data_IF_620202952811
#
_entry.id   IF_620202952811
#
_cell.length_a   1.000
_cell.length_b   1.000
_cell.length_c   1.000
_cell.angle_alpha   90.00
_cell.angle_beta   90.00
_cell.angle_gamma   90.00
#
_symmetry.space_group_name_H-M   'P 1'
#
loop_
_entity.id
_entity.type
_entity.pdbx_description
1 polymer ?
#
# COMPACT_ATOMS: atom_id res chain seq x y z
N UNK A 1 -12.04 52.97 -8.38
CA UNK A 1 -12.67 51.28 -8.09
C UNK A 1 -11.71 51.79 -6.25
N UNK A 2 -12.71 51.75 -5.62
CA UNK A 2 -12.76 51.79 -4.42
C UNK A 2 -11.74 50.82 -3.53
N UNK A 3 -11.06 51.29 -2.91
CA UNK A 3 -9.65 50.38 -2.08
C UNK A 3 -10.11 49.14 -1.42
N UNK A 4 -11.53 48.58 -1.19
CA UNK A 4 -12.36 47.60 -0.90
C UNK A 4 -12.67 46.44 -1.66
N UNK A 5 -13.06 46.98 -3.04
CA UNK A 5 -12.91 45.97 -3.82
C UNK A 5 -11.59 45.24 -4.74
N UNK A 6 -10.00 46.07 -3.96
CA UNK A 6 -8.78 45.28 -4.22
C UNK A 6 -8.60 44.31 -3.18
N UNK A 7 -9.01 45.25 -1.96
CA UNK A 7 -8.57 44.25 -0.80
C UNK A 7 -9.40 43.02 -0.68
N UNK A 8 -10.94 42.88 -0.98
CA UNK A 8 -12.06 42.03 -1.66
C UNK A 8 -11.38 41.02 -2.08
N UNK A 9 -10.74 41.12 -3.50
CA UNK A 9 -10.30 40.75 -4.58
C UNK A 9 -8.62 39.63 -4.43
N UNK A 10 -7.99 40.74 -3.87
CA UNK A 10 -6.69 40.26 -3.05
C UNK A 10 -6.77 39.09 -1.80
N UNK A 11 -7.75 39.21 -0.85
CA UNK A 11 -8.43 38.02 -0.25
C UNK A 11 -8.91 36.60 -0.67
N UNK A 12 -9.80 37.28 -1.53
CA UNK A 12 -10.48 35.93 -2.24
C UNK A 12 -9.45 35.09 -3.17
N UNK A 13 -8.51 35.67 -3.66
CA UNK A 13 -7.41 34.97 -4.38
C UNK A 13 -6.55 34.18 -3.26
N UNK A 14 -6.10 34.87 -2.63
CA UNK A 14 -5.56 34.68 -1.45
C UNK A 14 -5.95 32.83 -0.40
N UNK A 15 -7.35 32.96 -0.41
CA UNK A 15 -8.40 32.02 0.07
C UNK A 15 -7.99 30.98 -0.69
N UNK A 16 -8.29 31.01 -1.83
CA UNK A 16 -8.59 29.77 -2.86
C UNK A 16 -7.14 29.43 -3.12
N UNK A 17 -5.78 30.31 -3.47
CA UNK A 17 -4.56 29.77 -3.34
C UNK A 17 -4.20 28.64 -2.41
N UNK A 18 -4.61 29.42 -0.94
CA UNK A 18 -4.49 28.56 0.03
C UNK A 18 -5.40 27.17 0.35
N UNK A 19 -6.52 27.11 -0.25
CA UNK A 19 -7.12 26.33 -0.27
C UNK A 19 -6.78 25.30 -1.30
N UNK A 20 -6.42 25.76 -2.13
CA UNK A 20 -5.69 24.67 -3.20
C UNK A 20 -4.59 23.85 -2.60
N UNK A 21 -3.44 24.19 -2.00
CA UNK A 21 -2.36 23.88 -1.25
C UNK A 21 -2.78 23.28 -0.10
N UNK A 22 -3.62 23.69 0.73
CA UNK A 22 -4.47 22.51 1.27
C UNK A 22 -4.44 20.88 0.84
N UNK A 23 -5.17 21.29 0.06
CA UNK A 23 -6.19 20.05 -0.78
C UNK A 23 -4.81 19.50 -1.80
N UNK A 24 -4.03 20.04 -2.30
CA UNK A 24 -3.03 18.99 -2.75
C UNK A 24 -2.33 19.26 -1.84
N UNK A 25 -1.89 19.03 -0.90
CA UNK A 25 -1.62 18.62 0.86
C UNK A 25 -2.16 17.08 1.14
N UNK A 26 -3.80 17.52 1.05
CA UNK A 26 -4.28 16.13 1.52
C UNK A 26 -4.99 15.07 0.64
N UNK A 27 -4.11 15.27 -0.75
CA UNK A 27 -4.54 14.19 -1.59
C UNK A 27 -2.93 13.14 -1.25
N UNK A 28 -3.54 12.23 -0.62
CA UNK A 28 -2.67 11.28 -0.25
C UNK A 28 -2.79 10.06 -1.13
N UNK A 29 -0.86 10.16 -1.66
CA UNK A 29 -0.80 9.82 -3.04
C UNK A 29 -1.04 7.78 -2.97
N UNK A 30 -2.01 7.17 -3.15
CA UNK A 30 -2.01 6.28 -3.53
C UNK A 30 -1.10 5.59 -4.98
N UNK A 31 -0.24 4.51 -4.49
CA UNK A 31 0.58 3.83 -5.38
C UNK A 31 0.66 2.55 -4.62
N UNK A 32 1.41 1.34 -5.83
CA UNK A 32 1.72 0.53 -5.44
C UNK A 32 2.38 0.03 -4.51
N UNK A 33 2.51 -0.74 -3.95
CA UNK A 33 3.84 -1.65 -3.08
C UNK A 33 4.44 -2.64 -4.25
N UNK A 34 5.81 -2.62 -3.86
CA UNK A 34 6.66 -3.35 -4.56
C UNK A 34 6.66 -5.24 -3.64
N UNK A 35 5.93 -6.28 -3.95
CA UNK A 35 6.31 -7.39 -3.38
C UNK A 35 7.56 -7.89 -3.37
N UNK A 36 7.92 -7.95 -2.53
CA UNK A 36 9.55 -8.74 -2.10
C UNK A 36 9.53 -10.10 -2.75
N UNK A 37 8.81 -10.61 -1.88
CA UNK A 37 8.15 -11.89 -1.74
C UNK A 37 6.47 -12.84 -1.41
N UNK A 38 6.56 -13.61 -1.66
CA UNK A 38 5.08 -14.45 -0.63
C UNK A 38 5.41 -15.62 0.13
N UNK A 39 4.54 -16.06 1.30
CA UNK A 39 5.04 -17.22 1.78
C UNK A 39 3.67 -17.90 1.99
N UNK A 40 3.60 -18.96 2.11
CA UNK A 40 2.12 -20.09 2.66
C UNK A 40 2.09 -20.26 4.03
N UNK A 41 0.50 -20.18 4.13
CA UNK A 41 -0.15 -20.45 5.45
C UNK A 41 -0.31 -22.06 5.61
N UNK A 42 -0.86 -22.01 6.67
CA UNK A 42 -1.57 -23.44 7.20
C UNK A 42 -2.65 -23.56 6.48
N UNK A 43 -3.25 -22.44 5.86
CA UNK A 43 -4.32 -22.38 5.64
C UNK A 43 -4.23 -21.99 4.05
N UNK A 44 -4.32 -23.22 2.76
CA UNK A 44 -4.12 -22.88 1.30
C UNK A 44 -4.50 -21.95 0.61
N UNK A 45 -6.09 -21.76 1.48
CA UNK A 45 -6.26 -20.39 0.85
C UNK A 45 -6.04 -19.23 1.34
N UNK A 46 -4.95 -18.73 1.52
CA UNK A 46 -4.20 -17.73 2.00
C UNK A 46 -2.72 -17.66 2.28
N UNK A 47 -2.45 -16.83 1.58
CA UNK A 47 -0.55 -16.53 1.38
C UNK A 47 -0.67 -15.20 2.22
N UNK A 48 0.67 -14.68 2.98
CA UNK A 48 1.25 -13.68 3.02
C UNK A 48 2.07 -13.07 1.81
N UNK A 49 1.88 -12.28 1.39
CA UNK A 49 2.71 -11.08 0.44
C UNK A 49 3.61 -10.77 1.15
N UNK A 50 4.93 -10.34 1.58
CA UNK A 50 6.13 -9.64 1.50
C UNK A 50 5.94 -8.09 0.99
N UNK A 51 5.94 -6.95 1.76
CA UNK A 51 6.01 -5.75 0.44
C UNK A 51 6.74 -4.86 1.63
N UNK A 52 7.68 -4.00 0.68
CA UNK A 52 8.57 -3.63 1.36
C UNK A 52 7.93 -1.82 1.27
N UNK A 53 7.82 -1.32 1.90
CA UNK A 53 7.50 0.35 2.62
C UNK A 53 7.77 1.07 3.38
N UNK A 54 7.91 2.11 3.28
CA UNK A 54 8.59 3.19 4.05
C UNK A 54 7.30 3.66 5.42
N UNK A 55 8.48 4.45 6.19
CA UNK A 55 7.65 5.56 7.59
C UNK A 55 6.20 6.57 6.55
N UNK A 56 5.26 6.09 7.05
CA UNK A 56 4.32 7.15 7.09
C UNK A 56 3.60 7.04 5.71
N UNK A 57 3.97 5.14 5.33
CA UNK A 57 3.12 4.70 4.20
C UNK A 57 2.06 3.58 5.00
N UNK A 58 1.12 3.40 4.77
CA UNK A 58 -0.38 2.59 4.94
C UNK A 58 -0.73 2.06 4.18
N UNK A 59 -1.09 0.43 4.39
CA UNK A 59 -1.67 -0.50 3.51
C UNK A 59 -2.88 -0.39 3.32
N UNK A 60 -3.63 0.50 1.97
CA UNK A 60 -4.36 0.72 2.00
C UNK A 60 -5.72 -0.18 1.09
N UNK A 61 -5.23 -1.19 0.18
CA UNK A 61 -6.01 -2.02 -0.60
C UNK A 61 -5.27 -3.15 -0.51
N UNK A 62 -5.93 -3.93 -0.90
CA UNK A 62 -5.53 -5.51 -1.31
C UNK A 62 -6.57 -5.89 -3.04
N UNK A 63 -5.62 -5.85 -3.63
CA UNK A 63 -6.87 -6.74 -4.70
C UNK A 63 -6.02 -7.96 -5.28
N UNK A 64 -7.02 -9.12 -5.51
CA UNK A 64 -6.68 -10.53 -6.33
C UNK A 64 -6.81 -11.00 -7.46
N UNK A 65 -6.68 -11.30 -8.38
CA UNK A 65 -6.97 -11.47 -9.45
C UNK A 65 -6.60 -12.92 -9.64
N UNK A 66 -7.74 -13.89 -9.51
CA UNK A 66 -7.08 -15.40 -9.58
C UNK A 66 -7.55 -15.53 -11.11
N UNK A 67 -6.71 -16.72 -11.62
CA UNK A 67 -6.95 -17.62 -12.93
C UNK A 67 -6.56 -18.71 -12.70
N UNK A 68 -6.41 -19.66 -13.66
CA UNK A 68 -6.49 -21.22 -13.20
C UNK A 68 -4.79 -21.61 -12.84
N UNK A 69 -4.07 -20.68 -13.48
CA UNK A 69 -2.52 -21.34 -13.43
C UNK A 69 -1.78 -20.28 -12.48
N UNK A 70 -2.41 -19.24 -12.33
CA UNK A 70 -1.98 -17.75 -11.32
C UNK A 70 -2.30 -17.04 -11.10
N UNK A 71 -2.13 -16.29 -9.33
CA UNK A 71 -2.92 -15.12 -8.32
C UNK A 71 -1.97 -14.30 -8.90
N UNK A 72 -2.82 -12.62 -9.30
CA UNK A 72 -2.07 -11.59 -9.17
C UNK A 72 -2.40 -10.97 -8.30
N UNK A 73 -1.70 -10.54 -7.24
CA UNK A 73 -1.77 -9.77 -6.12
C UNK A 73 -0.95 -8.17 -6.12
N UNK A 74 -2.01 -7.43 -5.55
CA UNK A 74 -1.61 -6.40 -5.65
C UNK A 74 -2.07 -5.83 -4.53
N UNK A 75 -1.25 -4.76 -4.03
CA UNK A 75 -1.11 -4.35 -2.47
C UNK A 75 -1.28 -2.29 -2.84
N UNK A 76 -2.05 -2.06 -2.75
CA UNK A 76 -2.73 -0.25 -2.92
C UNK A 76 -1.80 -0.52 -1.28
N UNK A 77 -0.63 1.23 -1.63
CA UNK A 77 0.06 1.48 -0.62
C UNK A 77 -0.67 3.02 -0.51
N UNK A 78 -0.60 4.26 0.68
CA UNK A 78 -1.23 5.20 0.62
C UNK A 78 0.12 6.18 1.21
N UNK A 79 0.98 7.07 1.26
CA UNK A 79 2.10 7.79 1.70
C UNK A 79 1.00 9.20 2.45
N UNK A 80 1.05 9.21 4.15
CA UNK A 80 0.49 10.53 4.19
C UNK A 80 1.48 11.30 3.87
N UNK A 81 0.95 12.48 4.21
CA UNK A 81 1.90 13.87 4.10
C UNK A 81 2.98 13.68 5.69
N UNK A 82 3.98 14.61 5.38
CA UNK A 82 4.74 14.46 6.21
C UNK A 82 6.22 14.23 5.92
N UNK A 83 7.53 14.75 6.61
CA UNK A 83 8.71 14.45 6.60
C UNK A 83 8.78 13.57 6.99
N UNK A 84 9.74 12.45 6.79
CA UNK A 84 9.94 10.74 6.70
C UNK A 84 11.41 10.62 6.78
N UNK A 85 11.83 9.66 7.51
CA UNK A 85 13.45 8.98 7.43
C UNK A 85 12.94 8.18 6.59
N UNK A 86 14.48 8.26 5.65
CA UNK A 86 14.80 7.47 4.76
C UNK A 86 14.80 5.63 4.81
N UNK A 87 14.21 5.04 5.71
CA UNK A 87 13.60 3.71 5.95
C UNK A 87 13.11 3.08 5.56
N UNK A 88 13.02 1.95 4.99
CA UNK A 88 12.23 0.81 4.76
C UNK A 88 11.97 -0.64 5.30
N UNK A 89 10.65 -0.82 5.54
CA UNK A 89 10.52 -2.20 6.22
C UNK A 89 9.72 -3.23 5.60
N UNK A 90 10.33 -4.52 5.88
CA UNK A 90 9.25 -5.59 5.26
C UNK A 90 7.97 -5.72 6.19
N UNK A 91 6.32 -5.64 5.18
CA UNK A 91 5.06 -5.68 6.15
C UNK A 91 5.02 -7.17 5.44
N UNK A 92 4.31 -7.84 6.51
CA UNK A 92 3.69 -9.09 5.84
C UNK A 92 2.25 -8.63 5.98
N UNK A 93 1.80 -9.00 4.69
CA UNK A 93 0.59 -8.89 4.07
C UNK A 93 -0.31 -9.69 3.89
N UNK A 94 -1.51 -10.79 4.97
CA UNK A 94 -2.14 -11.37 4.55
C UNK A 94 -3.34 -10.92 3.61
N UNK A 95 -3.28 -12.29 2.47
CA UNK A 95 -4.24 -11.99 1.18
C UNK A 95 -4.91 -13.29 1.24
N UNK A 96 -6.29 -13.31 1.19
CA UNK A 96 -6.86 -14.53 0.85
C UNK A 96 -7.54 -14.67 -0.36
N UNK A 97 -7.57 -15.84 -0.91
CA UNK A 97 -7.74 -16.54 -2.08
C UNK A 97 -9.05 -17.09 -1.91
N UNK A 98 -9.98 -17.48 -2.87
CA UNK A 98 -11.07 -18.02 -3.66
C UNK A 98 -11.08 -19.55 -3.99
N UNK A 99 -9.91 -19.75 -4.26
CA UNK A 99 -9.66 -21.04 -4.15
C UNK A 99 -8.13 -21.32 -3.80
N UNK A 100 -7.48 -22.74 -3.30
CA UNK A 100 -6.51 -22.67 -2.81
C UNK A 100 -5.45 -22.83 -3.94
N UNK A 101 -3.92 -22.13 -2.96
CA UNK A 101 -3.40 -21.49 -3.61
C UNK A 101 -2.33 -22.64 -5.02
N UNK A 102 -2.59 -23.96 -4.13
CA UNK A 102 -1.63 -25.20 -5.18
C UNK A 102 -0.42 -24.74 -5.51
N UNK A 103 -0.26 -24.93 -7.05
CA UNK A 103 0.75 -25.07 -7.47
C UNK A 103 0.96 -23.68 -8.19
N UNK A 104 -0.11 -22.91 -8.08
CA UNK A 104 -0.77 -21.55 -8.93
C UNK A 104 0.44 -20.65 -8.70
N UNK A 105 1.24 -20.04 -10.52
CA UNK A 105 2.20 -19.05 -9.54
C UNK A 105 1.88 -17.45 -8.90
N UNK A 106 1.90 -16.94 -8.23
CA UNK A 106 2.02 -15.88 -7.61
C UNK A 106 2.36 -14.93 -8.57
N UNK A 107 1.85 -13.62 -9.13
CA UNK A 107 2.42 -12.71 -9.68
C UNK A 107 2.40 -11.19 -9.03
N UNK A 108 3.54 -10.46 -9.36
CA UNK A 108 2.59 -8.78 -8.73
C UNK A 108 2.11 -7.78 -9.64
N UNK A 109 1.40 -7.02 -10.08
CA UNK A 109 0.82 -5.94 -10.21
C UNK A 109 1.09 -5.81 -12.24
N UNK A 110 2.42 -6.44 -12.45
CA UNK A 110 2.96 -6.20 -13.64
C UNK A 110 3.48 -7.82 -14.10
N UNK A 111 2.75 -8.85 -13.43
CA UNK A 111 2.75 -9.59 -14.28
C UNK A 111 3.91 -10.41 -13.96
N UNK A 112 5.00 -9.79 -13.08
CA UNK A 112 6.37 -10.47 -12.95
C UNK A 112 5.90 -11.89 -11.68
N UNK A 113 6.52 -12.91 -12.06
CA UNK A 113 6.02 -14.03 -10.66
C UNK A 113 7.30 -13.35 -9.89
N UNK A 114 6.63 -13.60 -8.05
CA UNK A 114 6.89 -12.87 -7.12
C UNK A 114 7.46 -14.67 -6.66
N UNK A 115 8.56 -14.43 -5.84
CA UNK A 115 9.46 -15.30 -5.26
C UNK A 115 9.08 -16.20 -3.94
N UNK A 116 8.35 -17.61 -3.89
CA UNK A 116 8.12 -18.10 -2.80
C UNK A 116 9.29 -18.38 -1.49
N UNK A 117 8.98 -17.43 -0.31
CA UNK A 117 9.95 -17.37 0.67
C UNK A 117 9.83 -18.94 1.62
N UNK A 118 9.05 -20.01 1.43
CA UNK A 118 8.33 -20.92 2.49
C UNK A 118 7.08 -20.62 2.97
N UNK A 119 7.32 -21.03 4.15
CA UNK A 119 6.03 -21.60 4.95
C UNK A 119 5.89 -20.01 5.72
N UNK A 120 4.86 -19.55 5.98
CA UNK A 120 4.88 -18.16 7.12
C UNK A 120 4.96 -18.57 8.37
N UNK A 121 5.65 -18.31 9.09
CA UNK A 121 5.91 -17.94 10.59
C UNK A 121 5.14 -16.93 11.05
N UNK A 122 3.87 -17.03 12.17
CA UNK A 122 3.59 -15.77 12.31
C UNK A 122 4.76 -15.22 13.32
N UNK A 123 4.97 -13.60 13.38
CA UNK A 123 5.51 -12.86 14.68
C UNK A 123 5.46 -13.63 15.73
N UNK A 124 5.84 -14.62 16.27
CA UNK A 124 5.02 -14.90 17.94
C UNK A 124 5.69 -14.12 18.74
N UNK A 125 4.66 -14.38 19.82
CA UNK A 125 4.97 -13.97 21.09
C UNK A 125 5.51 -14.49 21.79
N UNK A 126 6.86 -13.57 22.49
CA UNK A 126 8.42 -14.18 23.45
C UNK A 126 8.08 -15.18 23.72
N UNK A 127 8.97 -16.10 23.53
CA UNK A 127 9.02 -17.68 24.72
C UNK A 127 9.29 -17.21 25.24
N UNK A 128 7.86 -17.67 26.65
CA UNK A 128 7.59 -17.54 27.94
C UNK A 128 8.94 -18.56 28.59
N UNK A 129 9.60 -18.61 29.10
CA UNK A 129 10.57 -19.37 29.89
C UNK A 129 10.09 -20.12 30.36
#
# INVERSE_FOLDING_TARGET
>A
MTRERFVVGAAVIGLIVLTLVLFLSSVATVHTARINSFQRTADPSKIVVNVIIGFGVDVAERTVREGPQSVTVTVAVRQNSGVYPAVAFIVPVLVSLKDPLGDRAVLDQDGQPVRDAGDYSPPGLTPRP
#
